data_IF_851817225135
#
_entry.id   IF_851817225135
#
_cell.length_a   1.000
_cell.length_b   1.000
_cell.length_c   1.000
_cell.angle_alpha   90.00
_cell.angle_beta   90.00
_cell.angle_gamma   90.00
#
_symmetry.space_group_name_H-M   'P 1'
#
loop_
_entity.id
_entity.type
_entity.pdbx_description
1 polymer ?
#
# COMPACT_ATOMS: atom_id res chain seq x y z
N UNK A 1 -0.34 28.65 -11.51
CA UNK A 1 0.09 28.32 -9.55
C UNK A 1 1.27 27.64 -9.95
N UNK A 2 2.87 28.36 -9.13
CA UNK A 2 3.70 27.40 -9.34
C UNK A 2 3.68 25.69 -9.24
N UNK A 3 4.07 24.94 -9.73
CA UNK A 3 4.08 23.55 -9.73
C UNK A 3 5.12 23.25 -8.80
N UNK A 4 4.86 22.51 -7.83
CA UNK A 4 6.51 22.26 -6.53
C UNK A 4 6.99 21.20 -7.04
N UNK A 5 7.78 20.99 -6.87
CA UNK A 5 8.83 19.73 -6.70
C UNK A 5 8.06 18.53 -5.55
N UNK A 6 8.01 17.52 -5.96
CA UNK A 6 7.52 16.56 -4.98
C UNK A 6 8.36 15.72 -4.02
N UNK A 7 8.05 15.42 -3.16
CA UNK A 7 9.23 14.60 -1.84
C UNK A 7 8.65 13.17 -0.91
N UNK A 8 8.73 12.43 -1.67
CA UNK A 8 8.03 11.04 -1.13
C UNK A 8 8.95 10.28 -0.71
N UNK A 9 8.61 10.55 1.15
CA UNK A 9 9.17 9.91 2.32
C UNK A 9 9.25 8.63 2.35
N UNK A 10 10.39 7.47 2.42
CA UNK A 10 9.81 6.73 2.44
C UNK A 10 11.16 5.55 3.23
N UNK A 11 10.60 5.15 4.32
CA UNK A 11 11.79 4.24 5.13
C UNK A 11 13.28 3.53 4.84
N UNK A 12 13.05 3.48 3.53
CA UNK A 12 14.30 2.92 2.86
C UNK A 12 13.98 1.87 1.77
N UNK A 13 14.50 1.66 0.24
CA UNK A 13 13.96 0.84 -0.67
C UNK A 13 14.62 -0.41 -0.63
N UNK A 14 15.82 -1.16 -0.01
CA UNK A 14 16.03 -2.24 0.48
C UNK A 14 15.08 -3.44 1.06
N UNK A 15 15.15 -4.49 0.63
CA UNK A 15 14.25 -5.44 0.66
C UNK A 15 13.73 -5.50 2.85
N UNK A 16 14.52 -5.52 2.98
CA UNK A 16 13.69 -5.43 4.36
C UNK A 16 12.68 -4.20 4.69
N UNK A 17 12.46 -3.22 3.78
CA UNK A 17 11.27 -2.74 4.15
C UNK A 17 10.24 -2.58 2.70
N UNK A 18 10.38 -3.91 2.02
CA UNK A 18 9.41 -4.42 1.47
C UNK A 18 7.75 -4.59 2.01
N UNK A 19 6.90 -3.84 1.53
CA UNK A 19 5.88 -4.03 1.80
C UNK A 19 4.85 -3.34 0.64
N UNK A 20 3.24 -4.03 0.91
CA UNK A 20 2.35 -3.40 -0.18
C UNK A 20 2.06 -1.71 -0.02
N UNK A 21 2.35 -1.12 1.40
CA UNK A 21 2.55 0.25 1.24
C UNK A 21 3.62 0.86 0.71
N UNK A 22 4.90 0.50 0.35
CA UNK A 22 6.13 0.76 -0.54
C UNK A 22 6.01 0.52 -1.77
N UNK A 23 5.65 -0.78 -1.85
CA UNK A 23 5.33 -0.17 -3.41
C UNK A 23 4.46 0.41 -3.61
N UNK A 24 3.25 0.38 -3.12
CA UNK A 24 2.22 1.88 -3.91
C UNK A 24 3.48 3.44 -3.68
N UNK A 25 4.00 3.27 -2.28
CA UNK A 25 4.78 5.07 -2.85
C UNK A 25 5.40 4.79 -3.72
N UNK A 26 6.36 4.02 -4.17
CA UNK A 26 7.38 3.91 -5.18
C UNK A 26 6.48 3.90 -6.40
N UNK A 27 5.45 3.89 -7.11
CA UNK A 27 4.26 3.82 -7.69
C UNK A 27 3.72 5.03 -7.94
N UNK A 28 3.57 5.43 -6.71
CA UNK A 28 2.51 6.79 -7.07
C UNK A 28 4.00 7.75 -7.34
N UNK A 29 5.16 8.01 -6.71
CA UNK A 29 6.28 8.16 -7.09
C UNK A 29 6.44 8.42 -8.73
N UNK A 30 6.61 7.71 -9.23
CA UNK A 30 6.49 7.16 -10.71
C UNK A 30 5.49 7.96 -11.59
N UNK A 31 4.21 7.57 -11.06
CA UNK A 31 2.98 8.43 -11.80
C UNK A 31 2.76 9.76 -11.64
N UNK A 32 3.76 10.52 -10.69
CA UNK A 32 4.06 11.67 -10.39
C UNK A 32 5.20 12.16 -11.48
N UNK A 33 5.38 11.48 -12.20
CA UNK A 33 6.65 12.22 -12.67
C UNK A 33 6.38 12.37 -14.15
N UNK A 34 6.72 13.50 -14.71
CA UNK A 34 6.24 14.67 -15.76
C UNK A 34 4.83 15.32 -15.56
N UNK A 35 4.37 14.78 -14.03
CA UNK A 35 3.41 15.94 -13.39
C UNK A 35 3.92 17.26 -12.39
N UNK A 36 4.87 16.99 -12.03
CA UNK A 36 5.44 18.14 -11.31
C UNK A 36 6.57 18.44 -12.21
N UNK A 37 7.39 19.53 -11.20
CA UNK A 37 8.83 20.10 -12.35
C UNK A 37 9.88 19.24 -11.42
N UNK A 38 9.89 18.37 -10.33
CA UNK A 38 10.77 17.20 -10.24
C UNK A 38 9.70 16.30 -9.03
N UNK A 39 9.71 14.59 -9.38
CA UNK A 39 9.63 13.82 -8.03
C UNK A 39 10.81 13.18 -7.08
N UNK A 40 10.89 12.69 -6.04
CA UNK A 40 12.52 12.65 -5.12
C UNK A 40 11.57 11.68 -4.35
N UNK A 41 12.64 10.26 -3.89
CA UNK A 41 12.16 9.52 -3.06
C UNK A 41 13.71 10.20 -1.89
N UNK A 42 12.97 10.00 -1.15
CA UNK A 42 14.07 10.63 0.25
C UNK A 42 13.75 9.49 1.06
N UNK A 43 14.56 9.10 1.54
CA UNK A 43 14.70 8.17 2.55
C UNK A 43 14.81 8.77 4.12
N UNK A 44 14.27 8.20 5.24
CA UNK A 44 14.21 8.63 6.58
C UNK A 44 14.80 7.76 7.65
N UNK A 45 15.01 6.20 7.30
CA UNK A 45 15.46 5.83 8.34
C UNK A 45 16.66 5.29 7.43
N UNK A 46 16.88 5.16 6.64
CA UNK A 46 18.31 4.54 5.96
C UNK A 46 19.44 5.65 4.92
N UNK A 47 20.59 6.19 5.04
CA UNK A 47 20.77 6.88 4.04
C UNK A 47 21.30 5.42 3.02
N UNK A 48 20.76 5.85 1.44
CA UNK A 48 21.09 4.96 0.77
C UNK A 48 21.72 5.59 -0.25
N UNK A 49 22.61 4.60 -0.85
CA UNK A 49 23.42 5.65 -2.37
C UNK A 49 22.54 5.88 -3.46
N UNK A 50 23.15 6.99 -3.79
CA UNK A 50 21.76 7.83 -5.18
C UNK A 50 20.80 7.81 -4.53
N UNK A 51 20.44 8.17 -3.24
CA UNK A 51 18.98 8.75 -3.36
C UNK A 51 19.09 9.82 -2.19
N UNK A 52 18.56 10.53 -1.98
CA UNK A 52 18.59 11.78 -0.85
C UNK A 52 17.86 11.25 0.53
N UNK A 53 18.42 11.84 1.71
CA UNK A 53 18.34 11.29 2.91
C UNK A 53 17.59 12.39 3.46
N UNK A 54 16.86 12.26 4.26
CA UNK A 54 15.71 13.48 4.77
C UNK A 54 16.49 14.39 6.05
N UNK A 55 17.62 14.02 6.86
CA UNK A 55 18.35 14.62 7.94
C UNK A 55 19.25 15.38 6.55
N UNK A 56 19.98 15.27 5.74
CA UNK A 56 21.07 15.50 4.92
C UNK A 56 20.31 17.02 4.69
N UNK A 57 19.22 16.64 3.92
CA UNK A 57 17.95 17.94 3.47
C UNK A 57 17.67 18.44 4.14
N UNK A 58 16.99 18.02 5.45
CA UNK A 58 16.73 19.34 6.32
C UNK A 58 18.03 20.35 6.67
N UNK A 59 19.26 19.94 6.85
CA UNK A 59 20.36 21.04 6.83
C UNK A 59 20.48 21.67 5.91
N UNK A 60 20.49 21.03 4.95
CA UNK A 60 20.98 22.26 3.48
C UNK A 60 19.98 22.86 2.74
N UNK A 61 18.37 22.73 3.07
CA UNK A 61 17.17 23.48 2.73
C UNK A 61 17.34 24.95 3.16
N UNK A 62 17.56 25.51 2.23
CA UNK A 62 17.19 27.39 2.70
C UNK A 62 15.85 28.00 2.63
N UNK A 63 15.00 27.05 1.65
CA UNK A 63 13.29 27.83 1.76
C UNK A 63 12.82 26.50 2.16
N UNK A 64 12.05 26.08 3.08
CA UNK A 64 11.28 25.55 3.94
C UNK A 64 10.07 25.13 2.46
N UNK A 65 9.56 25.69 2.19
CA UNK A 65 8.20 26.14 0.92
C UNK A 65 8.36 25.60 -0.42
N UNK A 66 9.26 25.27 -0.79
CA UNK A 66 9.94 25.04 -1.79
C UNK A 66 9.31 23.32 -2.71
N UNK A 67 9.35 22.20 -1.41
CA UNK A 67 9.02 21.24 -2.00
C UNK A 67 7.69 20.94 -0.90
N UNK A 68 6.49 19.97 -2.05
CA UNK A 68 5.75 19.15 -1.25
C UNK A 68 6.16 18.09 -0.69
N UNK A 69 6.08 17.61 0.34
CA UNK A 69 6.73 16.47 1.19
C UNK A 69 4.81 15.52 1.10
N UNK A 70 5.22 14.27 0.77
CA UNK A 70 4.28 13.15 0.94
C UNK A 70 4.68 12.69 1.81
N UNK A 71 4.14 12.34 2.95
CA UNK A 71 4.39 11.50 4.35
C UNK A 71 3.25 10.15 4.03
N UNK A 72 3.84 8.82 4.57
CA UNK A 72 3.16 7.77 4.32
C UNK A 72 2.89 7.14 5.30
N UNK A 73 1.84 6.54 5.74
CA UNK A 73 1.47 5.30 6.30
C UNK A 73 2.52 5.30 7.53
N UNK A 74 2.12 4.32 8.56
CA UNK A 74 2.95 3.98 9.65
C UNK A 74 3.00 4.84 11.22
N UNK A 75 3.97 4.55 11.94
CA UNK A 75 3.83 4.76 13.33
C UNK A 75 5.15 6.10 13.34
N UNK A 76 5.55 6.05 12.13
CA UNK A 76 6.90 7.14 12.15
C UNK A 76 6.02 8.88 12.00
N UNK A 77 5.04 8.68 11.22
CA UNK A 77 4.22 9.81 10.60
C UNK A 77 4.16 11.17 12.25
N UNK A 78 4.02 10.47 13.13
CA UNK A 78 3.83 12.13 13.96
C UNK A 78 5.66 12.18 14.05
N UNK A 79 6.56 11.10 14.51
CA UNK A 79 7.74 12.02 14.17
C UNK A 79 8.09 12.96 12.72
N UNK A 80 7.74 12.34 11.91
CA UNK A 80 8.04 12.95 10.35
C UNK A 80 7.56 14.57 10.60
N UNK A 81 6.08 14.57 10.21
CA UNK A 81 5.61 16.23 10.75
C UNK A 81 6.14 17.00 11.78
N UNK A 82 7.15 16.05 12.86
CA UNK A 82 7.39 17.32 13.77
C UNK A 82 8.56 18.09 12.93
N UNK A 83 9.58 16.72 11.98
CA UNK A 83 10.42 17.10 11.59
C UNK A 83 10.40 18.15 10.64
N UNK A 84 9.36 17.85 9.73
CA UNK A 84 8.65 19.03 8.84
C UNK A 84 7.71 20.31 8.99
N UNK A 85 7.79 20.64 10.59
CA UNK A 85 7.21 22.01 10.72
C UNK A 85 7.35 22.97 10.19
N UNK A 86 6.50 23.74 9.55
CA UNK A 86 6.27 24.94 8.76
C UNK A 86 7.07 24.34 7.50
N UNK A 87 7.25 23.31 6.98
CA UNK A 87 6.88 22.73 5.26
C UNK A 87 5.59 22.15 4.60
N UNK A 88 5.54 22.19 3.37
CA UNK A 88 4.14 22.27 3.35
C UNK A 88 4.18 20.48 2.99
N UNK A 89 3.40 20.12 3.69
CA UNK A 89 3.24 18.40 3.28
C UNK A 89 1.36 18.28 3.18
N UNK A 90 1.68 17.00 2.60
CA UNK A 90 0.38 15.99 2.68
C UNK A 90 0.43 14.66 3.25
N UNK A 91 -0.18 13.87 4.11
CA UNK A 91 -0.21 12.78 4.80
C UNK A 91 -1.13 12.10 3.39
N UNK A 92 -0.29 10.98 3.10
CA UNK A 92 -0.72 9.70 2.04
C UNK A 92 -1.51 8.50 2.84
N UNK A 93 -2.66 8.45 3.28
CA UNK A 93 -2.97 7.35 4.05
C UNK A 93 -3.45 5.88 3.65
N UNK A 94 -2.71 4.84 3.84
CA UNK A 94 -2.41 4.16 3.37
C UNK A 94 -3.40 2.99 4.42
N UNK A 95 -3.78 3.03 5.78
CA UNK A 95 -4.49 2.44 6.49
C UNK A 95 -4.94 3.11 7.90
N UNK A 96 -5.93 2.70 8.92
CA UNK A 96 -5.90 3.45 9.91
C UNK A 96 -6.12 2.81 11.55
N UNK A 97 -5.88 3.15 12.12
CA UNK A 97 -5.91 2.76 13.29
C UNK A 97 -4.45 2.68 13.87
N UNK A 98 -3.62 3.33 13.67
CA UNK A 98 -2.17 3.88 13.90
C UNK A 98 -2.18 4.92 15.02
N UNK A 99 -3.30 5.43 16.09
CA UNK A 99 -3.63 5.84 16.90
C UNK A 99 -2.93 7.37 17.27
N UNK A 100 -2.70 8.28 16.21
CA UNK A 100 -2.09 9.92 16.45
C UNK A 100 -2.84 10.87 15.36
N UNK A 101 -2.75 11.70 15.99
CA UNK A 101 -3.75 12.91 15.77
C UNK A 101 -2.69 13.77 14.52
N UNK A 102 -3.05 14.18 13.26
CA UNK A 102 -2.57 14.83 12.13
C UNK A 102 -2.63 16.70 12.89
N UNK A 103 -2.21 17.51 12.35
CA UNK A 103 -2.01 18.92 12.75
C UNK A 103 -3.09 18.99 11.61
N UNK A 104 -3.88 19.99 12.08
CA UNK A 104 -5.02 20.89 11.67
C UNK A 104 -4.26 21.73 10.05
N UNK A 105 -5.63 21.15 9.02
CA UNK A 105 -5.19 21.93 7.81
C UNK A 105 -3.60 20.97 7.04
N UNK A 106 -3.35 19.80 7.21
CA UNK A 106 -2.31 18.83 6.59
C UNK A 106 -3.34 18.11 5.30
N UNK A 107 -3.38 18.27 4.45
CA UNK A 107 -4.25 17.29 3.54
C UNK A 107 -3.99 15.60 3.67
N UNK A 108 -5.58 15.34 3.81
CA UNK A 108 -5.28 13.82 3.87
C UNK A 108 -5.30 13.35 2.47
N UNK A 109 -4.50 12.43 1.47
CA UNK A 109 -4.62 11.65 0.85
C UNK A 109 -5.07 9.91 1.04
N UNK A 110 -6.57 9.57 1.07
CA UNK A 110 -7.02 8.34 1.44
C UNK A 110 -7.49 7.25 0.53
N UNK A 111 -6.90 6.06 0.21
CA UNK A 111 -6.62 5.12 -0.84
C UNK A 111 -7.56 4.93 -0.30
N UNK A 112 -8.83 4.57 0.56
CA UNK A 112 -10.28 3.97 0.65
C UNK A 112 -11.01 4.73 1.15
N UNK A 113 -12.53 4.55 0.57
CA UNK A 113 -13.41 5.37 1.16
C UNK A 113 -13.24 4.45 2.78
N UNK A 114 -12.81 3.83 3.03
CA UNK A 114 -13.08 3.26 4.71
C UNK A 114 -11.79 4.02 5.37
N UNK A 115 -10.73 4.24 4.39
CA UNK A 115 -9.93 5.13 5.43
C UNK A 115 -9.78 6.89 5.27
N UNK A 116 -10.79 7.41 4.15
CA UNK A 116 -11.47 8.34 4.09
C UNK A 116 -12.08 8.80 4.92
N UNK A 117 -13.21 8.10 5.61
CA UNK A 117 -14.21 8.27 6.60
C UNK A 117 -13.16 8.22 7.86
N UNK A 118 -12.79 7.42 8.35
CA UNK A 118 -11.76 6.90 9.57
C UNK A 118 -11.07 8.76 9.54
N UNK A 119 -10.66 9.00 9.00
CA UNK A 119 -9.72 10.22 9.06
C UNK A 119 -10.76 11.40 8.73
N UNK A 120 -12.23 11.70 8.46
CA UNK A 120 -12.47 12.33 8.38
C UNK A 120 -13.17 12.41 9.62
N UNK A 121 -13.36 11.44 10.78
CA UNK A 121 -14.24 11.41 11.94
C UNK A 121 -12.59 12.02 12.56
N UNK A 122 -11.42 11.69 12.58
CA UNK A 122 -10.45 11.85 13.24
C UNK A 122 -9.43 13.06 13.18
N UNK A 123 -9.94 13.74 11.96
CA UNK A 123 -8.94 14.94 11.62
C UNK A 123 -9.90 15.73 10.73
N UNK A 124 -11.35 16.27 11.07
CA UNK A 124 -12.24 17.45 10.77
C UNK A 124 -12.12 18.65 10.10
N UNK A 125 -11.01 18.90 10.58
CA UNK A 125 -10.20 20.62 10.04
C UNK A 125 -9.14 19.97 9.23
N UNK A 126 -8.99 18.85 8.36
CA UNK A 126 -8.03 19.05 7.42
C UNK A 126 -8.78 18.47 6.35
N UNK A 127 -8.22 18.82 4.87
CA UNK A 127 -8.89 18.70 3.46
C UNK A 127 -8.62 17.19 3.16
N UNK A 128 -9.88 16.53 2.67
CA UNK A 128 -9.95 15.50 2.44
C UNK A 128 -9.75 14.95 1.08
N UNK A 129 -8.95 13.77 0.55
CA UNK A 129 -8.99 13.33 -0.92
C UNK A 129 -8.92 12.25 -0.76
N UNK A 130 -9.60 11.19 -1.75
CA UNK A 130 -9.93 10.10 -2.16
C UNK A 130 -8.74 9.47 -3.50
N UNK A 131 -7.70 9.23 -3.22
CA UNK A 131 -6.82 8.73 -3.93
C UNK A 131 -6.35 7.29 -3.88
N UNK A 132 -7.35 6.53 -4.52
CA UNK A 132 -7.26 5.19 -4.56
C UNK A 132 -5.46 4.62 -5.22
N UNK A 133 -5.41 3.39 -4.52
CA UNK A 133 -4.01 2.73 -5.09
C UNK A 133 -4.43 2.36 -6.69
N UNK A 134 -3.43 2.42 -7.40
CA UNK A 134 -3.08 1.28 -8.71
C UNK A 134 -3.09 0.35 -8.96
N UNK A 135 -2.79 -0.50 -9.74
CA UNK A 135 -2.46 -2.14 -9.55
C UNK A 135 -1.15 -1.83 -10.23
N UNK A 136 0.30 -2.68 -10.49
CA UNK A 136 1.25 -2.65 -10.89
C UNK A 136 0.98 -2.91 -12.26
N UNK A 137 1.88 -2.27 -13.36
CA UNK A 137 1.63 -2.55 -14.36
C UNK A 137 1.58 -4.48 -14.94
N UNK A 138 2.56 -4.72 -14.11
CA UNK A 138 2.75 -6.29 -14.12
C UNK A 138 1.26 -6.96 -14.19
N UNK A 139 0.54 -6.75 -13.32
CA UNK A 139 -0.82 -7.25 -13.11
C UNK A 139 -1.76 -7.24 -14.09
N UNK A 140 -1.75 -6.15 -15.03
CA UNK A 140 -2.19 -5.89 -16.16
C UNK A 140 -1.94 -6.27 -17.51
N UNK A 141 -0.53 -6.56 -17.08
CA UNK A 141 0.00 -7.32 -18.48
C UNK A 141 0.26 -8.50 -18.61
N UNK A 142 0.47 -9.37 -17.14
CA UNK A 142 0.50 -10.78 -17.56
C UNK A 142 -0.34 -11.78 -16.61
N UNK A 143 -1.72 -10.55 -16.20
CA UNK A 143 -2.57 -11.32 -15.60
C UNK A 143 -3.70 -11.25 -16.99
N UNK A 144 -4.23 -12.89 -16.77
CA UNK A 144 -5.26 -13.95 -17.31
C UNK A 144 -6.64 -13.24 -17.29
N UNK A 145 -7.25 -12.04 -17.24
CA UNK A 145 -8.25 -11.26 -16.63
C UNK A 145 -9.16 -11.93 -17.50
N UNK A 146 -9.43 -12.08 -18.96
CA UNK A 146 -9.86 -13.02 -19.52
C UNK A 146 -9.93 -14.46 -20.08
N UNK A 147 -9.36 -15.42 -19.63
CA UNK A 147 -8.74 -16.65 -19.70
C UNK A 147 -8.86 -17.27 -21.25
N UNK A 148 -7.84 -15.96 -21.76
CA UNK A 148 -7.76 -16.10 -23.31
C UNK A 148 -6.92 -17.30 -23.57
N UNK A 149 -5.99 -17.07 -22.63
CA UNK A 149 -4.74 -18.12 -22.80
C UNK A 149 -5.06 -19.90 -23.04
N UNK A 150 -6.32 -20.15 -22.57
CA UNK A 150 -6.58 -21.19 -22.44
C UNK A 150 -5.82 -22.05 -21.04
N UNK A 151 -5.65 -21.51 -20.26
CA UNK A 151 -4.75 -22.25 -19.22
C UNK A 151 -5.37 -22.66 -18.29
N UNK A 152 -5.48 -24.17 -17.82
CA UNK A 152 -5.19 -25.31 -17.04
C UNK A 152 -4.89 -24.33 -15.45
N UNK A 153 -6.00 -24.24 -14.91
CA UNK A 153 -6.17 -23.76 -13.38
C UNK A 153 -5.78 -24.95 -12.96
N UNK A 154 -4.99 -25.41 -11.57
CA UNK A 154 -4.66 -26.46 -11.04
C UNK A 154 -4.95 -26.03 -9.63
N UNK A 155 -5.50 -24.83 -9.29
CA UNK A 155 -5.83 -24.56 -8.01
C UNK A 155 -6.94 -24.27 -8.10
N UNK A 156 -8.04 -24.46 -7.39
CA UNK A 156 -9.71 -24.36 -7.22
C UNK A 156 -9.91 -23.12 -6.63
N UNK A 157 -9.07 -22.92 -5.45
CA UNK A 157 -9.05 -22.26 -3.67
C UNK A 157 -7.74 -21.69 -3.09
N UNK A 158 -7.46 -20.55 -3.70
CA UNK A 158 -5.93 -20.10 -2.80
C UNK A 158 -6.17 -18.88 -1.59
N UNK A 159 -5.68 -19.31 -0.70
CA UNK A 159 -5.78 -18.32 0.70
C UNK A 159 -4.46 -18.33 0.86
N UNK A 160 -4.28 -16.74 1.29
CA UNK A 160 -2.78 -16.69 1.82
C UNK A 160 -3.11 -16.22 3.28
N UNK A 161 -1.83 -17.11 3.99
CA UNK A 161 -2.27 -17.85 5.19
C UNK A 161 -2.07 -16.12 6.19
N UNK A 162 -0.84 -15.07 5.68
CA UNK A 162 -0.77 -13.86 6.56
C UNK A 162 -1.90 -13.03 5.99
N UNK A 163 -2.95 -13.11 5.54
CA UNK A 163 -4.25 -12.39 5.02
C UNK A 163 -5.48 -12.87 5.65
N UNK A 164 -5.58 -14.30 6.24
CA UNK A 164 -6.99 -14.91 6.25
C UNK A 164 -7.00 -15.29 8.27
N UNK A 165 -8.07 -15.24 8.55
CA UNK A 165 -8.44 -15.35 9.90
C UNK A 165 -8.41 -16.95 10.60
N UNK A 166 -8.11 -17.10 11.69
CA UNK A 166 -8.11 -18.78 12.04
C UNK A 166 -9.15 -19.06 11.78
N UNK A 167 -10.23 -18.69 11.63
CA UNK A 167 -11.47 -19.45 10.40
C UNK A 167 -11.25 -20.08 9.70
N UNK A 168 -10.87 -19.47 8.68
CA UNK A 168 -10.54 -19.72 7.67
C UNK A 168 -9.52 -20.86 7.01
N UNK A 169 -8.20 -20.77 7.97
CA UNK A 169 -6.83 -21.27 8.05
C UNK A 169 -7.57 -22.83 8.39
N UNK A 170 -8.37 -22.60 9.79
CA UNK A 170 -8.53 -24.02 10.65
C UNK A 170 -10.18 -24.88 10.37
N UNK A 171 -10.87 -24.23 9.39
CA UNK A 171 -12.47 -24.70 9.87
C UNK A 171 -12.55 -24.86 8.14
N UNK A 172 -12.35 -23.71 6.97
CA UNK A 172 -12.85 -23.54 5.85
C UNK A 172 -11.91 -24.53 5.14
N UNK A 173 -10.83 -24.15 4.92
CA UNK A 173 -9.65 -24.55 3.97
C UNK A 173 -9.97 -26.20 4.31
N UNK A 174 -9.54 -27.42 5.32
CA UNK A 174 -10.35 -28.21 5.75
C UNK A 174 -11.25 -28.75 5.53
N UNK A 175 -12.48 -27.87 5.27
CA UNK A 175 -13.65 -28.39 4.80
C UNK A 175 -13.86 -28.36 3.63
N UNK A 176 -13.20 -27.57 2.65
CA UNK A 176 -12.80 -27.64 1.28
C UNK A 176 -11.82 -28.46 0.50
N UNK A 177 -11.12 -29.02 1.35
CA UNK A 177 -10.33 -30.08 1.34
C UNK A 177 -11.03 -31.57 0.98
N UNK A 178 -11.94 -31.51 2.26
CA UNK A 178 -12.72 -32.57 2.40
C UNK A 178 -14.00 -32.72 1.12
N UNK A 179 -14.26 -31.84 0.53
CA UNK A 179 -14.71 -31.70 -0.38
C UNK A 179 -14.23 -32.11 -1.64
N UNK A 180 -13.01 -32.30 -2.18
CA UNK A 180 -12.30 -32.96 -2.79
C UNK A 180 -11.69 -31.46 -3.63
N UNK A 181 -11.73 -30.23 -3.33
CA UNK A 181 -11.26 -28.94 -3.64
C UNK A 181 -9.55 -29.12 -3.79
N UNK A 182 -8.81 -28.30 -4.50
CA UNK A 182 -7.18 -28.54 -4.33
C UNK A 182 -7.30 -27.23 -3.94
N UNK A 183 -7.07 -27.10 -2.63
CA UNK A 183 -6.71 -25.46 -1.98
C UNK A 183 -5.42 -25.47 -1.57
N UNK A 184 -4.97 -24.35 -2.33
CA UNK A 184 -3.67 -24.02 -1.74
C UNK A 184 -3.37 -22.75 -0.70
N UNK A 185 -2.92 -23.10 0.39
CA UNK A 185 -2.56 -22.39 1.43
C UNK A 185 -1.06 -21.53 1.46
N UNK A 186 -0.76 -20.27 0.36
CA UNK A 186 -0.09 -19.77 0.61
C UNK A 186 1.14 -19.35 1.41
N UNK A 187 1.72 -19.72 1.94
CA UNK A 187 2.19 -19.59 3.24
C UNK A 187 4.05 -18.90 2.81
N UNK A 188 4.60 -17.68 3.68
CA UNK A 188 5.94 -17.48 3.34
C UNK A 188 6.29 -16.20 1.83
N UNK A 189 7.14 -16.16 1.15
CA UNK A 189 7.76 -15.43 -0.13
C UNK A 189 7.04 -16.36 -0.96
N UNK A 190 6.88 -15.63 -2.62
CA UNK A 190 6.37 -15.93 -3.60
C UNK A 190 7.29 -15.61 -4.65
N UNK A 191 7.80 -16.15 -5.62
CA UNK A 191 9.11 -15.18 -5.78
C UNK A 191 7.31 -14.57 -7.74
N UNK A 192 6.60 -15.33 -8.08
CA UNK A 192 5.74 -14.43 -9.06
C UNK A 192 4.55 -15.05 -8.39
N UNK A 193 3.83 -14.15 -8.27
CA UNK A 193 2.46 -14.35 -7.65
C UNK A 193 1.62 -13.76 -8.65
N UNK A 194 1.70 -12.91 -9.67
CA UNK A 194 1.10 -13.46 -10.80
C UNK A 194 0.89 -14.82 -11.39
N UNK A 195 1.52 -15.61 -11.69
CA UNK A 195 1.61 -16.91 -12.16
C UNK A 195 1.03 -17.65 -11.12
N UNK A 196 0.79 -17.30 -9.62
CA UNK A 196 0.03 -17.56 -8.62
C UNK A 196 -1.50 -17.72 -8.73
N UNK A 197 -1.25 -16.09 -8.72
CA UNK A 197 -3.37 -16.07 -9.37
C UNK A 197 -3.45 -16.69 -10.53
N UNK A 198 -2.72 -16.68 -11.67
CA UNK A 198 -3.46 -16.92 -12.62
C UNK A 198 -3.65 -18.80 -12.66
N UNK A 199 -2.71 -19.41 -11.53
CA UNK A 199 -3.23 -20.50 -11.62
C UNK A 199 -4.27 -20.73 -10.78
N UNK A 200 -5.22 -20.12 -10.32
CA UNK A 200 -5.92 -20.47 -9.29
C UNK A 200 -7.41 -19.98 -9.79
N UNK A 201 -8.65 -20.36 -9.46
CA UNK A 201 -9.94 -20.53 -10.21
C UNK A 201 -10.67 -19.27 -8.87
N UNK A 202 -10.70 -19.27 -7.71
CA UNK A 202 -10.64 -18.59 -6.23
C UNK A 202 -9.99 -18.11 -5.62
N UNK A 203 -10.26 -17.01 -5.52
CA UNK A 203 -9.01 -16.33 -4.27
C UNK A 203 -9.84 -15.90 -2.76
N UNK A 204 -9.63 -16.90 -1.66
CA UNK A 204 -10.31 -16.34 -0.25
C UNK A 204 -9.63 -15.27 0.30
N UNK A 205 -10.45 -13.83 0.87
CA UNK A 205 -9.96 -12.46 1.35
C UNK A 205 -10.14 -12.69 2.74
N UNK A 206 -9.42 -12.73 3.50
CA UNK A 206 -10.56 -12.13 4.97
C UNK A 206 -9.82 -11.45 6.08
N UNK A 207 -9.10 -10.45 5.42
CA UNK A 207 -8.37 -9.48 6.03
C UNK A 207 -8.56 -8.88 7.54
N UNK A 208 -9.95 -8.59 7.56
CA UNK A 208 -10.75 -8.27 8.80
C UNK A 208 -10.49 -8.36 9.85
N UNK A 209 -10.36 -9.95 9.97
CA UNK A 209 -9.83 -10.69 11.56
C UNK A 209 -8.81 -10.72 11.14
N UNK A 210 -7.35 -10.91 10.67
CA UNK A 210 -6.42 -10.81 10.39
C UNK A 210 -5.98 -9.62 11.07
N UNK A 211 -6.19 -8.54 10.76
CA UNK A 211 -6.07 -7.24 11.08
C UNK A 211 -6.88 -6.48 12.40
N UNK A 212 -7.97 -7.01 13.08
CA UNK A 212 -8.60 -7.01 13.90
C UNK A 212 -7.33 -6.96 15.66
N UNK A 213 -6.83 -8.12 15.49
CA UNK A 213 -5.99 -8.32 16.56
C UNK A 213 -4.75 -7.28 16.78
N UNK A 214 -4.45 -6.44 15.31
CA UNK A 214 -3.50 -5.69 15.36
C UNK A 214 -3.29 -4.39 15.59
N UNK A 215 -4.86 -4.03 16.07
CA UNK A 215 -5.16 -2.61 15.54
C UNK A 215 -5.07 -1.55 14.97
N UNK A 216 -4.69 -2.05 13.43
CA UNK A 216 -4.87 -1.41 12.52
C UNK A 216 -5.64 -1.87 11.29
N UNK A 217 -6.39 -1.40 10.19
CA UNK A 217 -6.75 -1.48 9.48
C UNK A 217 -6.88 -2.00 8.07
N UNK A 218 -6.87 -3.09 7.12
CA UNK A 218 -6.97 -3.35 5.74
C UNK A 218 -7.00 -1.58 4.88
N UNK A 219 -6.20 -0.80 4.48
CA UNK A 219 -6.21 0.27 3.62
C UNK A 219 -6.92 0.30 2.55
N UNK A 220 -6.81 -0.47 1.69
CA UNK A 220 -7.31 -0.17 0.47
C UNK A 220 -8.00 -2.30 -0.28
N UNK A 221 -6.78 -3.14 0.42
CA UNK A 221 -6.96 -4.38 -0.38
C UNK A 221 -6.51 -4.55 -1.96
N UNK A 222 -5.46 -4.22 -2.01
CA UNK A 222 -4.69 -4.75 -3.35
C UNK A 222 -4.87 -6.12 -4.05
N UNK A 223 -4.35 -7.04 -2.54
CA UNK A 223 -4.83 -8.92 -2.87
C UNK A 223 -6.03 -8.74 -4.01
N UNK A 224 -7.40 -8.39 -3.38
CA UNK A 224 -8.36 -9.16 -4.19
C UNK A 224 -8.05 -8.39 -6.03
N UNK A 225 -7.77 -7.10 -6.02
CA UNK A 225 -7.46 -6.72 -7.35
C UNK A 225 -6.73 -7.07 -8.26
N UNK A 226 -5.37 -7.41 -7.50
CA UNK A 226 -4.33 -8.79 -7.83
C UNK A 226 -4.92 -9.70 -8.64
N UNK A 227 -5.77 -10.29 -7.70
CA UNK A 227 -6.37 -11.49 -8.26
C UNK A 227 -7.40 -11.77 -8.98
N UNK A 228 -8.19 -10.29 -9.39
CA UNK A 228 -9.32 -10.06 -10.30
C UNK A 228 -8.41 -9.53 -11.49
N UNK A 229 -7.35 -9.02 -11.69
CA UNK A 229 -6.31 -8.81 -12.75
C UNK A 229 -6.24 -10.15 -13.41
N UNK A 230 -5.97 -11.47 -12.62
CA UNK A 230 -5.64 -12.86 -13.01
C UNK A 230 -7.03 -13.40 -13.10
N UNK A 231 -7.88 -13.06 -12.90
CA UNK A 231 -9.38 -13.74 -13.50
C UNK A 231 -10.12 -14.49 -12.10
N UNK A 232 -9.16 -14.43 -11.31
CA UNK A 232 -9.66 -15.19 -9.85
C UNK A 232 -11.14 -14.71 -9.58
N UNK A 233 -11.66 -15.48 -9.08
CA UNK A 233 -13.01 -14.70 -8.87
C UNK A 233 -13.09 -14.90 -7.04
#
# INVERSE_FOLDING_TARGET
MSQRPLRFLVPGTGDRFRCGGLSVELQSARLCEGLAPSVELVTYRRKEPGRAYLPDLLKQERSPGEALWLVSWGFHVPQLLRQLRGRPVAYHAHSSGYGFDLPSGVPVLAVSRNTLGYWGDRAPRNPLFLVPNALAPMWLERGDRADTSGRTRPIDVLVQARKSSDYVLHQLVPTLRRQGLKVEVQSGWVDDLVDLFNDSCVYIYDSAEYWRGRGVSEGFGLPPLEAMACGCV
#
